data_IF_962783399206
#
_entry.id   IF_962783399206
#
_cell.length_a   1.000
_cell.length_b   1.000
_cell.length_c   1.000
_cell.angle_alpha   90.00
_cell.angle_beta   90.00
_cell.angle_gamma   90.00
#
_symmetry.space_group_name_H-M   'P 1'
#
loop_
_entity.id
_entity.type
_entity.pdbx_description
1 polymer ?
#
# COMPACT_ATOMS: atom_id res chain seq x y z
N UNK A 1 -20.96 36.19 -6.49
CA UNK A 1 -20.61 35.28 -5.45
C UNK A 1 -21.29 34.03 -5.01
N UNK A 2 -20.12 33.39 -6.05
CA UNK A 2 -20.43 31.93 -5.60
C UNK A 2 -20.57 30.82 -4.64
N UNK A 3 -22.23 30.19 -3.76
CA UNK A 3 -21.96 28.95 -3.16
C UNK A 3 -20.77 28.04 -3.16
N UNK A 4 -20.10 28.07 -1.99
CA UNK A 4 -19.17 27.14 -1.87
C UNK A 4 -19.97 25.72 -1.50
N UNK A 5 -19.86 24.50 -2.21
CA UNK A 5 -20.90 23.30 -2.12
C UNK A 5 -20.05 22.70 -1.09
N UNK A 6 -21.41 22.67 -0.16
CA UNK A 6 -20.62 21.75 1.22
C UNK A 6 -20.21 20.07 0.76
N UNK A 7 -18.89 20.10 1.30
CA UNK A 7 -18.30 18.51 1.44
C UNK A 7 -19.39 17.61 1.64
N UNK A 8 -19.66 16.85 1.09
CA UNK A 8 -20.55 15.52 1.65
C UNK A 8 -19.64 14.36 2.82
N UNK A 9 -19.94 14.93 3.91
CA UNK A 9 -19.54 13.67 4.63
C UNK A 9 -19.56 12.38 4.30
N UNK A 10 -18.44 11.75 3.81
CA UNK A 10 -18.65 10.40 3.82
C UNK A 10 -18.83 9.21 5.31
N UNK A 11 -20.11 8.65 4.45
CA UNK A 11 -20.26 7.36 5.83
C UNK A 11 -18.90 7.09 6.41
N UNK A 12 -19.02 7.05 7.88
CA UNK A 12 -17.77 6.21 8.61
C UNK A 12 -18.55 4.52 8.32
N UNK A 13 -17.19 4.03 8.12
CA UNK A 13 -17.08 2.40 8.07
C UNK A 13 -17.79 1.60 9.02
N UNK A 14 -18.23 0.50 8.62
CA UNK A 14 -18.60 -0.48 9.52
C UNK A 14 -18.01 -0.37 11.45
N UNK A 15 -18.53 0.11 12.57
CA UNK A 15 -18.01 0.15 13.31
C UNK A 15 -17.24 -0.76 14.00
N UNK A 16 -17.21 -2.37 13.58
CA UNK A 16 -16.06 -3.42 14.00
C UNK A 16 -15.12 -3.50 12.95
N UNK A 17 -14.50 -2.56 12.26
CA UNK A 17 -13.63 -2.40 11.78
C UNK A 17 -12.84 -0.93 12.50
N UNK A 18 -13.17 -0.14 13.22
CA UNK A 18 -12.86 1.27 13.91
C UNK A 18 -12.63 0.57 15.44
N UNK A 19 -12.73 -0.65 15.98
CA UNK A 19 -12.72 -1.36 17.15
C UNK A 19 -11.27 -1.19 17.70
N UNK A 20 -11.12 -0.47 18.97
CA UNK A 20 -9.55 -0.94 19.57
C UNK A 20 -9.17 -2.00 19.30
N UNK A 21 -8.15 -2.86 19.89
CA UNK A 21 -7.89 -3.65 20.15
C UNK A 21 -8.74 -4.70 21.50
N UNK A 22 -8.75 -4.06 22.61
CA UNK A 22 -9.60 -4.44 23.77
C UNK A 22 -11.20 -4.70 23.54
N UNK A 23 -11.43 -3.96 22.93
CA UNK A 23 -12.97 -3.99 21.92
C UNK A 23 -13.00 -5.27 20.79
N UNK A 24 -12.09 -5.15 20.24
CA UNK A 24 -12.01 -6.47 19.47
C UNK A 24 -12.19 -7.98 20.29
N UNK A 25 -10.87 -8.11 21.13
CA UNK A 25 -10.79 -9.20 21.50
C UNK A 25 -12.01 -9.76 22.29
N UNK A 26 -12.68 -8.77 23.34
CA UNK A 26 -14.05 -8.83 24.25
C UNK A 26 -15.34 -9.25 22.84
N UNK A 27 -15.50 -8.70 21.40
CA UNK A 27 -16.08 -9.05 20.88
C UNK A 27 -15.70 -10.49 20.22
N UNK A 28 -15.07 -10.66 20.12
CA UNK A 28 -14.08 -11.49 19.22
C UNK A 28 -14.70 -13.40 20.00
N UNK A 29 -14.89 -12.99 21.29
CA UNK A 29 -15.68 -14.29 21.97
C UNK A 29 -16.91 -14.58 20.90
N UNK A 30 -17.98 -13.21 21.17
CA UNK A 30 -19.33 -13.87 20.43
C UNK A 30 -19.47 -14.02 19.11
N UNK A 31 -18.83 -13.51 18.30
CA UNK A 31 -17.88 -13.23 16.85
C UNK A 31 -17.98 -15.37 16.43
N UNK A 32 -16.68 -15.56 16.91
CA UNK A 32 -16.24 -16.92 17.22
C UNK A 32 -17.50 -17.84 17.38
N UNK A 33 -18.25 -18.23 18.48
CA UNK A 33 -19.00 -18.88 18.38
C UNK A 33 -19.99 -18.96 17.28
N UNK A 34 -20.43 -17.55 17.14
CA UNK A 34 -20.64 -17.46 15.47
C UNK A 34 -20.62 -17.72 13.93
N UNK A 35 -19.17 -18.14 14.09
CA UNK A 35 -18.38 -18.38 12.68
C UNK A 35 -18.48 -19.77 12.07
N UNK A 36 -19.16 -19.65 11.27
CA UNK A 36 -19.14 -20.94 10.30
C UNK A 36 -18.09 -21.49 9.48
N UNK A 37 -17.50 -19.98 9.39
CA UNK A 37 -16.83 -20.03 8.18
C UNK A 37 -15.00 -21.32 7.72
N UNK A 38 -14.85 -21.82 7.24
CA UNK A 38 -13.54 -22.29 6.49
C UNK A 38 -11.95 -22.04 7.39
N UNK A 39 -11.60 -20.55 7.15
CA UNK A 39 -10.83 -19.80 7.26
C UNK A 39 -10.65 -19.45 9.13
N UNK A 40 -10.87 -19.16 10.06
CA UNK A 40 -11.24 -18.58 11.12
C UNK A 40 -9.55 -16.97 10.82
N UNK A 41 -9.29 -17.41 10.44
CA UNK A 41 -8.00 -16.45 10.33
C UNK A 41 -8.26 -14.86 9.34
N UNK A 42 -8.80 -15.74 8.16
CA UNK A 42 -9.36 -14.57 7.11
C UNK A 42 -10.88 -13.82 7.80
N UNK A 43 -11.49 -14.73 8.01
CA UNK A 43 -12.80 -13.87 8.83
C UNK A 43 -12.54 -13.14 9.50
N UNK A 44 -11.69 -13.27 10.58
CA UNK A 44 -11.18 -12.54 11.30
C UNK A 44 -10.97 -10.97 11.08
N UNK A 45 -9.93 -11.21 10.12
CA UNK A 45 -9.21 -10.07 9.31
C UNK A 45 -10.25 -8.90 8.87
N UNK A 46 -11.26 -10.04 8.00
CA UNK A 46 -12.18 -9.37 6.69
C UNK A 46 -13.07 -8.44 8.08
N UNK A 47 -14.03 -8.92 9.34
CA UNK A 47 -14.35 -8.45 10.18
C UNK A 47 -14.63 -6.99 10.90
N UNK A 48 -13.03 -7.38 11.32
CA UNK A 48 -12.28 -6.52 12.01
C UNK A 48 -11.66 -5.52 11.25
N UNK A 49 -11.28 -5.58 10.50
CA UNK A 49 -10.35 -4.69 9.12
C UNK A 49 -8.84 -5.03 9.83
N UNK A 50 -8.30 -5.83 10.31
CA UNK A 50 -7.15 -6.06 10.92
C UNK A 50 -6.55 -6.77 9.87
N UNK A 51 -4.76 -6.83 9.97
CA UNK A 51 -3.51 -7.41 9.10
C UNK A 51 -3.73 -8.98 10.18
N UNK A 52 -3.62 -9.54 8.79
CA UNK A 52 -3.24 -11.37 9.26
C UNK A 52 -2.22 -11.47 10.64
N UNK A 53 -1.11 -10.57 10.78
CA UNK A 53 -0.11 -10.73 12.48
C UNK A 53 -1.00 -10.55 13.22
N UNK A 54 -1.76 -9.29 13.58
CA UNK A 54 -3.00 -9.29 14.35
C UNK A 54 -3.44 -10.03 14.47
N UNK A 55 -4.52 -10.10 13.55
CA UNK A 55 -5.45 -11.02 13.61
C UNK A 55 -5.02 -12.60 14.11
N UNK A 56 -3.93 -13.40 13.77
CA UNK A 56 -3.00 -14.50 14.10
C UNK A 56 -2.86 -14.26 15.66
N UNK A 57 -2.01 -13.07 15.98
CA UNK A 57 -1.87 -13.14 17.84
C UNK A 57 -2.94 -12.96 18.60
N UNK A 58 -3.79 -12.28 18.12
CA UNK A 58 -5.35 -11.86 19.00
C UNK A 58 -6.28 -13.58 19.03
N UNK A 59 -6.06 -13.99 17.66
CA UNK A 59 -6.62 -15.65 17.66
C UNK A 59 -6.02 -16.13 18.77
N UNK A 60 -4.63 -16.25 18.62
CA UNK A 60 -4.22 -16.86 20.10
C UNK A 60 -4.56 -16.94 20.88
N UNK A 61 -4.55 -15.56 21.46
CA UNK A 61 -4.92 -15.24 22.75
C UNK A 61 -6.33 -16.01 23.32
N UNK A 62 -6.93 -15.78 22.36
CA UNK A 62 -8.47 -16.39 22.66
C UNK A 62 -8.62 -17.58 22.32
N UNK A 63 -7.50 -18.47 22.48
CA UNK A 63 -7.36 -20.10 22.44
C UNK A 63 -7.33 -20.60 21.19
N UNK A 64 -7.41 -19.73 20.22
CA UNK A 64 -7.79 -20.97 18.57
C UNK A 64 -6.63 -21.06 18.21
N UNK A 65 -6.33 -22.27 18.11
CA UNK A 65 -5.35 -23.06 17.51
C UNK A 65 -5.30 -23.20 15.86
N UNK A 66 -3.88 -21.78 15.39
CA UNK A 66 -4.01 -21.84 14.18
C UNK A 66 -2.59 -22.40 13.79
N UNK A 67 -2.73 -23.58 12.86
CA UNK A 67 -1.36 -23.89 12.33
C UNK A 67 -0.17 -22.94 11.68
N UNK A 68 0.85 -24.08 12.52
CA UNK A 68 1.86 -22.68 12.59
C UNK A 68 2.45 -22.63 11.01
N UNK A 69 2.44 -24.35 10.11
CA UNK A 69 2.60 -24.06 9.02
C UNK A 69 1.94 -23.31 8.00
N UNK A 70 0.30 -23.09 8.52
CA UNK A 70 0.01 -21.98 7.42
C UNK A 70 0.41 -20.57 7.94
N UNK A 71 0.77 -20.06 8.90
CA UNK A 71 1.67 -18.81 9.07
C UNK A 71 2.97 -18.67 8.71
N UNK A 72 3.64 -19.76 8.44
CA UNK A 72 4.77 -19.68 7.87
C UNK A 72 4.96 -19.62 6.43
N UNK A 73 3.84 -20.40 5.44
CA UNK A 73 3.42 -20.04 4.33
C UNK A 73 3.02 -18.69 3.77
N UNK A 74 2.19 -17.89 5.11
CA UNK A 74 1.64 -16.75 4.92
C UNK A 74 2.96 -15.44 4.71
N UNK A 75 3.92 -15.84 5.55
CA UNK A 75 4.80 -14.96 6.09
C UNK A 75 5.82 -14.79 4.77
N UNK A 76 6.10 -16.18 4.28
CA UNK A 76 7.15 -16.04 2.77
C UNK A 76 6.52 -15.67 1.68
N UNK A 77 4.82 -15.56 1.51
CA UNK A 77 3.93 -15.31 0.83
C UNK A 77 4.17 -13.63 0.63
N UNK A 78 4.26 -13.36 1.55
CA UNK A 78 4.04 -11.86 1.55
C UNK A 78 5.84 -10.71 1.76
N UNK A 79 6.32 -11.92 1.81
CA UNK A 79 7.97 -11.71 1.49
C UNK A 79 8.13 -11.51 0.31
N UNK A 80 7.32 -12.52 -0.55
CA UNK A 80 7.75 -12.61 -2.10
C UNK A 80 7.18 -11.10 -2.75
N UNK A 81 5.79 -11.06 -2.04
CA UNK A 81 5.01 -10.28 -2.58
C UNK A 81 5.93 -8.52 -2.28
N UNK A 82 6.20 -8.85 -1.31
CA UNK A 82 6.63 -6.92 -1.19
C UNK A 82 8.40 -7.15 -2.05
N UNK A 83 9.25 -8.23 -2.45
CA UNK A 83 9.73 -8.42 -2.81
C UNK A 83 9.46 -7.93 -4.53
N UNK A 84 8.25 -8.52 -4.96
CA UNK A 84 7.78 -8.24 -6.42
C UNK A 84 7.49 -7.09 -6.59
N UNK A 85 6.64 -6.34 -5.46
CA UNK A 85 6.18 -4.71 -5.64
C UNK A 85 7.54 -3.72 -5.58
N UNK A 86 8.60 -4.08 -4.83
CA UNK A 86 9.92 -3.77 -4.78
C UNK A 86 10.59 -3.64 -6.14
N UNK A 87 10.72 -4.33 -6.78
CA UNK A 87 11.27 -4.76 -7.89
C UNK A 87 10.12 -3.85 -9.37
N UNK A 88 8.98 -4.14 -9.10
CA UNK A 88 8.24 -3.54 -10.06
C UNK A 88 8.21 -1.75 -9.86
N UNK A 89 8.23 -0.98 -8.84
CA UNK A 89 8.82 -0.09 -8.67
C UNK A 89 10.00 0.28 -9.06
N UNK A 90 11.03 -0.12 -9.11
CA UNK A 90 12.41 0.00 -9.47
C UNK A 90 12.08 -0.16 -10.96
N UNK A 91 11.84 -0.65 -11.90
CA UNK A 91 11.43 -1.33 -12.93
C UNK A 91 10.73 -0.01 -13.39
N UNK A 92 9.48 0.79 -12.90
CA UNK A 92 8.66 1.74 -12.98
C UNK A 92 9.46 3.13 -13.14
N UNK A 93 10.62 3.58 -12.06
CA UNK A 93 11.19 4.12 -11.60
C UNK A 93 12.24 4.19 -13.13
N UNK A 94 13.20 3.04 -13.23
CA UNK A 94 14.06 3.14 -14.43
C UNK A 94 13.25 3.92 -15.93
N UNK A 95 12.64 3.13 -15.70
CA UNK A 95 11.56 3.13 -17.35
C UNK A 95 10.90 4.50 -16.89
N UNK A 96 9.98 5.55 -16.07
CA UNK A 96 9.88 6.77 -15.73
C UNK A 96 11.60 7.56 -15.91
N UNK A 97 12.67 7.42 -15.83
CA UNK A 97 14.39 7.77 -15.87
C UNK A 97 14.40 7.38 -17.18
N UNK A 98 14.66 6.93 -17.51
CA UNK A 98 14.72 6.53 -19.25
C UNK A 98 13.72 6.94 -20.29
N UNK A 99 12.80 7.66 -19.69
CA UNK A 99 11.92 8.24 -20.93
C UNK A 99 11.98 9.65 -21.19
N UNK A 100 12.96 10.12 -21.49
CA UNK A 100 13.31 10.84 -22.20
C UNK A 100 13.11 10.69 -23.92
N UNK A 101 12.39 11.65 -24.40
CA UNK A 101 11.87 11.92 -25.68
C UNK A 101 13.18 12.46 -26.57
N UNK A 102 14.04 12.50 -26.25
CA UNK A 102 15.44 13.19 -26.48
C UNK A 102 16.60 11.71 -26.77
N UNK A 103 17.84 11.53 -27.61
CA UNK A 103 18.68 10.93 -27.28
C UNK A 103 19.79 11.12 -27.48
N UNK A 104 19.92 12.76 -26.48
CA UNK A 104 21.02 13.34 -26.22
C UNK A 104 21.64 13.13 -24.58
N UNK A 105 22.92 12.83 -24.39
CA UNK A 105 23.45 12.52 -22.93
C UNK A 105 23.77 13.80 -22.38
N UNK A 106 24.30 14.66 -23.00
CA UNK A 106 24.26 15.82 -22.45
C UNK A 106 23.70 17.34 -23.25
N UNK A 107 22.96 18.49 -21.96
CA UNK A 107 22.55 19.70 -22.47
C UNK A 107 23.75 20.44 -23.83
N UNK A 108 24.66 19.95 -24.01
CA UNK A 108 25.69 20.49 -24.82
C UNK A 108 25.62 20.76 -26.08
N UNK A 109 24.96 18.93 -25.99
CA UNK A 109 24.97 18.07 -27.40
C UNK A 109 23.41 18.94 -27.81
N UNK A 110 22.58 18.46 -27.17
CA UNK A 110 21.08 19.13 -27.69
C UNK A 110 21.82 20.54 -28.01
N UNK A 111 22.16 21.22 -27.67
CA UNK A 111 22.62 22.62 -27.79
C UNK A 111 23.22 22.55 -29.40
N UNK A 112 24.55 21.61 -29.33
CA UNK A 112 24.87 21.97 -31.02
C UNK A 112 23.92 21.50 -31.35
N UNK A 113 22.89 20.58 -31.67
CA UNK A 113 21.87 20.36 -32.72
C UNK A 113 20.35 20.98 -32.74
N UNK A 114 20.57 22.33 -31.58
CA UNK A 114 19.52 23.43 -32.12
C UNK A 114 18.32 22.79 -31.15
N UNK A 115 19.00 21.41 -30.28
CA UNK A 115 17.43 20.98 -29.52
C UNK A 115 17.36 21.66 -28.65
N UNK A 116 16.30 22.74 -28.49
CA UNK A 116 16.09 23.09 -27.06
C UNK A 116 15.00 23.13 -26.83
N UNK A 117 14.30 22.24 -27.10
CA UNK A 117 13.16 21.67 -26.40
C UNK A 117 14.12 20.54 -25.64
N UNK A 118 14.58 20.03 -26.07
CA UNK A 118 15.61 18.62 -25.15
C UNK A 118 16.76 19.38 -24.08
N UNK A 119 16.96 20.40 -24.42
CA UNK A 119 17.83 21.53 -23.84
C UNK A 119 16.82 21.81 -22.00
N UNK A 120 15.86 22.60 -22.75
CA UNK A 120 14.71 23.44 -21.52
C UNK A 120 14.55 22.14 -20.91
N UNK A 121 14.23 20.40 -21.06
CA UNK A 121 13.41 19.59 -20.21
C UNK A 121 14.53 19.17 -19.31
N UNK A 122 15.98 18.98 -19.72
CA UNK A 122 17.45 18.73 -19.30
C UNK A 122 17.20 19.90 -18.40
N UNK A 123 17.55 21.30 -18.40
CA UNK A 123 17.88 22.48 -17.46
C UNK A 123 16.60 22.03 -16.28
N UNK A 124 15.09 21.71 -16.49
CA UNK A 124 14.59 21.44 -15.78
C UNK A 124 14.43 20.53 -14.35
N UNK A 125 15.55 19.12 -15.21
CA UNK A 125 15.43 18.08 -14.69
C UNK A 125 16.68 18.60 -13.30
N UNK A 126 17.86 18.82 -14.07
CA UNK A 126 18.80 19.69 -13.37
C UNK A 126 18.36 20.47 -12.18
N UNK A 127 17.44 21.65 -12.26
CA UNK A 127 16.90 22.80 -11.23
C UNK A 127 15.40 22.48 -10.46
N UNK A 128 14.80 21.38 -10.69
CA UNK A 128 13.88 20.97 -10.15
C UNK A 128 14.04 21.01 -8.61
N UNK A 129 15.45 20.87 -8.27
CA UNK A 129 15.44 20.27 -6.48
C UNK A 129 16.17 21.81 -5.57
N UNK A 130 15.22 22.86 -6.09
CA UNK A 130 15.80 24.32 -5.50
C UNK A 130 14.45 24.95 -5.05
N UNK A 131 13.41 24.46 -5.11
CA UNK A 131 12.47 24.78 -4.83
C UNK A 131 10.97 23.83 -4.49
N UNK A 132 11.48 22.60 -3.63
CA UNK A 132 10.25 22.00 -2.94
C UNK A 132 10.39 22.29 -1.68
#
# INVERSE_FOLDING_TARGET
MGRKRKKKNRALPPRCKRMKRQGRLQSAVSWLKQFSGKNVLRGYCKHYGVDWRCGAAELQQLGVRIDPGYLKQRELTEQNQAAKRKEEREAQAAESASDCWYDYDSAFEAYLAEDYEALYDMECRENGDLWG
#
